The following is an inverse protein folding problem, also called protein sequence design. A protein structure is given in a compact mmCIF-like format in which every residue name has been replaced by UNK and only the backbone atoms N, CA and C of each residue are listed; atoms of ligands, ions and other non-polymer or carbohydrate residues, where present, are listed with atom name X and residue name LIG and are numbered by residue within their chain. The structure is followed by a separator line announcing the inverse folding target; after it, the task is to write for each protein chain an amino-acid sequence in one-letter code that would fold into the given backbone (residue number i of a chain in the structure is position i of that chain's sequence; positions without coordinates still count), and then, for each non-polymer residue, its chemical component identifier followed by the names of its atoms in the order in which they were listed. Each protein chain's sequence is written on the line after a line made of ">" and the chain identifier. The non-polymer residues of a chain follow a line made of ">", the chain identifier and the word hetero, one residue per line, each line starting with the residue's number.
data_IF_292642715279
#
_entry.id   IF_292642715279
#
_cell.length_a   1.000
_cell.length_b   1.000
_cell.length_c   1.000
_cell.angle_alpha   90.00
_cell.angle_beta   90.00
_cell.angle_gamma   90.00
#
_symmetry.space_group_name_H-M   'P 1'
#
loop_
_entity.id
_entity.type
_entity.pdbx_description
1 polymer ?
#
# COMPACT_ATOMS: atom_id res chain seq x y z
N UNK A 1 1.91 0.41 -0.57
CA UNK A 1 0.84 -0.94 0.37
C UNK A 1 1.36 -1.96 1.55
N UNK A 2 0.32 -3.03 2.01
CA UNK A 2 1.11 -3.79 2.80
C UNK A 2 0.37 -5.01 2.55
N UNK A 3 1.15 -6.17 2.83
CA UNK A 3 0.59 -7.54 2.40
C UNK A 3 1.02 -8.29 3.54
N UNK A 4 -0.16 -8.92 4.14
CA UNK A 4 1.03 -10.18 5.60
C UNK A 4 0.99 -11.39 5.15
N UNK A 5 0.74 -11.88 3.46
CA UNK A 5 0.58 -12.96 3.19
C UNK A 5 1.99 -13.56 2.24
N UNK A 6 2.43 -12.47 1.57
CA UNK A 6 3.76 -12.80 0.24
C UNK A 6 4.76 -11.85 1.07
N UNK A 7 5.63 -12.49 0.78
CA UNK A 7 7.40 -11.97 0.55
C UNK A 7 7.75 -10.66 -0.81
N UNK A 8 8.70 -10.05 -0.10
CA UNK A 8 8.78 -8.77 -0.95
C UNK A 8 8.67 -9.15 -2.81
N UNK A 9 9.59 -10.00 -3.14
CA UNK A 9 9.69 -10.55 -4.48
C UNK A 9 8.14 -10.76 -4.97
N UNK A 10 7.44 -11.73 -4.11
CA UNK A 10 6.16 -12.24 -4.92
C UNK A 10 5.18 -11.19 -5.00
N UNK A 11 5.44 -10.05 -3.99
CA UNK A 11 4.06 -8.98 -4.11
C UNK A 11 4.90 -8.23 -5.48
N UNK A 12 6.15 -7.70 -5.86
CA UNK A 12 6.35 -7.49 -6.69
C UNK A 12 6.27 -8.17 -7.85
N UNK A 13 5.90 -9.50 -8.18
CA UNK A 13 5.65 -10.39 -9.65
C UNK A 13 4.22 -10.07 -9.49
N UNK A 14 3.27 -10.05 -8.05
CA UNK A 14 1.98 -9.27 -8.50
C UNK A 14 1.70 -8.28 -9.81
N UNK A 15 2.68 -7.23 -9.54
CA UNK A 15 2.49 -6.18 -10.20
C UNK A 15 3.74 -5.90 -11.76
N UNK A 16 4.27 -7.17 -11.73
CA UNK A 16 4.96 -7.43 -13.19
C UNK A 16 3.95 -7.99 -14.39
N UNK A 17 3.60 -7.42 -15.47
CA UNK A 17 3.05 -7.68 -16.36
C UNK A 17 4.07 -8.55 -17.67
N UNK A 18 5.11 -8.89 -16.94
CA UNK A 18 6.04 -9.70 -17.86
C UNK A 18 7.33 -9.07 -18.28
N UNK A 19 8.65 -8.77 -17.58
CA UNK A 19 9.75 -8.86 -17.65
C UNK A 19 11.18 -8.44 -17.15
N UNK A 20 10.44 -8.07 -15.75
CA UNK A 20 11.58 -7.04 -15.01
C UNK A 20 11.81 -8.34 -13.32
N UNK A 21 13.77 -8.60 -13.74
CA UNK A 21 13.79 -9.15 -12.37
C UNK A 21 13.88 -8.16 -11.37
N UNK A 22 13.61 -8.35 -10.35
CA UNK A 22 13.84 -7.21 -9.24
C UNK A 22 15.23 -6.82 -9.29
N UNK A 23 16.08 -5.69 -8.77
CA UNK A 23 16.86 -5.44 -9.19
C UNK A 23 17.31 -4.90 -6.86
N UNK A 24 18.02 -4.73 -6.62
CA UNK A 24 18.60 -3.78 -5.40
C UNK A 24 19.07 -2.43 -5.18
N UNK A 25 17.89 -1.75 -4.83
CA UNK A 25 17.88 -0.11 -4.82
C UNK A 25 17.93 0.69 -3.57
N UNK A 26 18.29 1.73 -3.06
CA UNK A 26 18.09 2.23 -2.25
C UNK A 26 17.14 3.51 -2.54
N UNK A 27 16.58 3.62 -1.43
CA UNK A 27 15.26 4.63 -1.77
C UNK A 27 16.08 6.23 -2.51
N UNK A 28 17.15 6.52 -2.56
CA UNK A 28 17.67 7.46 -3.18
C UNK A 28 17.65 7.10 -4.44
N UNK A 29 18.54 6.16 -4.76
CA UNK A 29 18.67 5.66 -6.43
C UNK A 29 17.37 5.42 -6.92
N UNK A 30 16.28 5.08 -6.12
CA UNK A 30 14.76 4.59 -6.70
C UNK A 30 14.37 6.25 -7.06
N UNK A 31 14.14 6.94 -6.43
CA UNK A 31 14.10 8.57 -6.36
C UNK A 31 14.46 8.85 -7.49
N UNK A 32 16.01 9.05 -7.81
CA UNK A 32 16.90 9.42 -9.12
C UNK A 32 16.19 9.35 -10.16
N UNK A 33 15.99 7.70 -10.27
CA UNK A 33 15.49 6.52 -11.27
C UNK A 33 14.32 6.96 -12.02
N UNK A 34 13.35 7.43 -10.96
CA UNK A 34 11.83 7.88 -11.14
C UNK A 34 11.66 8.80 -11.79
N UNK A 35 12.14 9.81 -11.12
CA UNK A 35 12.08 11.39 -11.85
C UNK A 35 12.09 11.31 -13.35
N UNK A 36 13.18 10.94 -14.21
CA UNK A 36 13.45 10.74 -15.42
C UNK A 36 13.23 9.63 -16.24
N UNK A 37 12.47 8.46 -16.07
CA UNK A 37 12.15 7.68 -16.53
C UNK A 37 10.02 7.46 -16.39
N UNK A 38 9.76 6.86 -17.87
CA UNK A 38 8.59 6.41 -18.46
C UNK A 38 7.66 5.01 -17.83
N UNK A 39 8.73 4.88 -16.63
CA UNK A 39 8.33 4.07 -15.80
C UNK A 39 8.49 4.19 -14.37
N UNK A 40 7.33 3.47 -13.34
CA UNK A 40 7.69 3.60 -12.26
C UNK A 40 8.44 2.66 -11.52
N UNK A 41 8.62 2.82 -10.11
CA UNK A 41 9.52 1.82 -9.52
C UNK A 41 8.80 1.49 -8.52
N UNK A 42 9.02 0.38 -8.01
CA UNK A 42 8.05 -0.51 -6.97
C UNK A 42 9.03 -0.55 -6.14
N UNK A 43 9.34 -0.81 -5.00
CA UNK A 43 10.25 -1.44 -3.95
C UNK A 43 9.39 -2.26 -2.70
N UNK A 44 10.30 -3.18 -2.19
CA UNK A 44 9.44 -3.71 -1.12
C UNK A 44 10.21 -4.48 -0.32
N UNK A 45 9.83 -4.57 0.66
CA UNK A 45 10.92 -4.77 2.21
C UNK A 45 9.59 -5.74 3.21
N UNK A 46 10.18 -5.75 4.36
CA UNK A 46 9.66 -6.39 5.29
C UNK A 46 9.15 -5.65 6.61
N UNK A 47 8.31 -5.58 7.36
CA UNK A 47 8.42 -4.34 8.67
C UNK A 47 7.13 -5.44 9.13
N UNK A 48 7.20 -5.92 11.19
CA UNK A 48 6.66 -6.01 11.64
C UNK A 48 5.64 -7.35 10.90
N UNK A 49 6.06 -8.36 10.35
CA UNK A 49 5.27 -9.26 9.69
C UNK A 49 4.56 -8.97 8.36
N UNK A 50 5.06 -7.77 7.96
CA UNK A 50 4.38 -7.21 6.73
C UNK A 50 4.90 -7.07 6.08
N UNK A 51 4.72 -7.52 4.68
CA UNK A 51 5.37 -6.49 3.42
C UNK A 51 5.34 -5.72 2.75
N UNK A 52 6.05 -4.78 2.81
CA UNK A 52 5.05 -3.77 2.57
C UNK A 52 5.72 -3.31 0.97
N UNK A 53 5.04 -2.45 -0.04
CA UNK A 53 5.45 -1.88 -1.53
C UNK A 53 4.92 -0.27 -1.89
N UNK A 54 6.58 0.35 -1.67
CA UNK A 54 6.05 1.40 -2.23
C UNK A 54 6.65 2.05 -3.46
N UNK A 55 5.70 2.81 -3.59
CA UNK A 55 6.03 3.27 -5.00
C UNK A 55 6.48 4.91 -5.37
N UNK A 56 7.29 5.61 -6.07
CA UNK A 56 7.56 6.88 -5.76
C UNK A 56 7.14 7.35 -7.28
N UNK A 57 6.35 8.35 -7.16
CA UNK A 57 5.94 9.48 -8.30
C UNK A 57 4.95 8.84 -9.03
N UNK A 58 3.96 7.92 -8.54
CA UNK A 58 3.33 6.70 -9.41
C UNK A 58 1.64 6.23 -8.39
N UNK A 59 0.66 5.68 -9.24
CA UNK A 59 -0.38 5.79 -8.35
C UNK A 59 -0.75 4.09 -9.32
N UNK A 60 0.31 3.36 -9.60
CA UNK A 60 0.08 2.21 -9.95
C UNK A 60 -1.15 1.06 -8.53
N UNK A 61 -0.54 1.39 -7.52
CA UNK A 61 -1.51 0.60 -6.61
C UNK A 61 -3.12 0.98 -6.25
N UNK A 62 -3.29 2.18 -7.05
CA UNK A 62 -4.50 2.27 -6.86
C UNK A 62 -5.45 1.60 -8.10
N UNK A 63 -4.45 1.19 -9.06
CA UNK A 63 -4.88 0.95 -10.35
C UNK A 63 -5.37 -0.57 -10.22
N UNK A 64 -6.35 -1.30 -11.49
CA UNK A 64 -6.49 -2.70 -11.18
C UNK A 64 -6.63 -3.71 -10.15
N UNK A 65 -6.55 -4.71 -10.23
CA UNK A 65 -7.09 -5.32 -9.02
C UNK A 65 -5.90 -6.07 -8.12
N UNK A 66 -4.93 -5.32 -8.04
CA UNK A 66 -3.81 -5.92 -7.43
C UNK A 66 -4.22 -5.76 -5.93
N UNK A 67 -4.82 -4.76 -5.24
CA UNK A 67 -4.76 -5.15 -3.48
C UNK A 67 -5.85 -6.37 -3.27
N UNK A 68 -6.65 -6.96 -4.19
CA UNK A 68 -7.25 -7.87 -4.55
C UNK A 68 -6.27 -8.99 -4.30
N UNK A 69 -5.39 -9.04 -5.43
CA UNK A 69 -4.62 -10.19 -5.43
C UNK A 69 -3.57 -10.81 -4.61
N UNK A 70 -2.68 -9.36 -3.54
CA UNK A 70 -2.07 -9.36 -2.78
C UNK A 70 -2.79 -10.03 -1.62
N UNK A 71 -4.72 -10.05 -1.30
CA UNK A 71 -4.93 -10.16 -0.15
C UNK A 71 -5.58 -11.54 -0.43
N UNK A 72 -5.34 -12.44 -1.26
CA UNK A 72 -6.67 -13.51 -1.60
C UNK A 72 -5.83 -14.51 -0.52
N UNK A 73 -4.83 -15.04 0.15
CA UNK A 73 -4.38 -15.11 1.16
C UNK A 73 -4.44 -14.76 2.38
N UNK A 74 -4.84 -13.47 2.47
CA UNK A 74 -4.36 -12.99 3.64
C UNK A 74 -5.04 -11.14 4.11
N UNK A 75 -4.19 -10.43 4.02
CA UNK A 75 -4.76 -9.14 3.72
C UNK A 75 -3.94 -8.26 3.59
N UNK A 76 -4.65 -7.09 2.86
CA UNK A 76 -3.56 -5.90 2.19
C UNK A 76 -4.08 -4.50 2.69
N UNK A 77 -3.40 -3.63 2.65
CA UNK A 77 -3.54 -2.00 2.85
C UNK A 77 -2.90 -1.33 1.82
N UNK A 78 -3.73 -0.47 1.67
CA UNK A 78 -3.32 0.38 0.29
C UNK A 78 -3.46 2.35 1.25
N UNK A 79 -1.96 2.47 1.27
CA UNK A 79 -2.42 4.18 1.88
C UNK A 79 -1.88 4.61 0.37
N UNK A 80 -2.38 5.67 -0.15
CA UNK A 80 -1.78 6.18 -0.82
C UNK A 80 -1.72 8.40 -0.76
N UNK A 81 -0.08 8.87 -0.98
CA UNK A 81 -0.04 9.96 -0.32
C UNK A 81 0.15 10.76 -1.70
N UNK A 82 -0.37 11.60 -1.66
CA UNK A 82 0.31 13.27 -2.67
C UNK A 82 0.99 13.99 -1.89
N UNK A 83 1.53 15.13 -2.35
CA UNK A 83 2.04 16.23 -2.08
C UNK A 83 1.88 16.51 -0.64
N UNK A 84 0.57 16.82 -0.22
CA UNK A 84 -0.56 17.91 0.42
C UNK A 84 -0.36 16.81 1.60
N UNK A 85 -0.77 15.45 1.11
CA UNK A 85 -1.97 14.38 2.59
C UNK A 85 -1.73 13.08 2.15
N UNK A 86 -2.03 12.26 2.71
CA UNK A 86 -2.90 11.08 2.43
C UNK A 86 -4.57 11.11 1.63
N UNK A 87 -4.36 10.94 0.79
CA UNK A 87 -5.75 11.24 -0.43
C UNK A 87 -6.46 9.86 -0.73
N UNK A 88 -5.86 8.75 -0.11
CA UNK A 88 -6.81 7.56 -0.73
C UNK A 88 -6.52 5.98 0.46
N UNK A 89 -6.96 5.48 0.80
CA UNK A 89 -7.30 4.80 2.19
C UNK A 89 -8.13 3.14 1.14
N UNK A 90 -7.62 2.23 1.18
CA UNK A 90 -7.88 0.52 0.86
C UNK A 90 -7.87 -0.46 1.46
N UNK A 91 -8.36 -1.02 1.96
CA UNK A 91 -8.51 -2.45 2.86
C UNK A 91 -8.75 -3.52 2.12
N UNK A 92 -8.00 -4.68 1.72
CA UNK A 92 -8.43 -6.13 1.20
C UNK A 92 -8.06 -6.92 2.23
N UNK A 93 -9.19 -8.44 2.24
CA UNK A 93 -8.61 -9.68 3.02
C UNK A 93 -9.70 -11.02 2.35
N UNK A 94 -8.91 -11.53 2.28
CA UNK A 94 -9.03 -12.56 0.83
C UNK A 94 -10.08 -12.72 -0.33
N UNK A 95 -9.05 -11.56 -0.71
CA UNK A 95 -9.29 -11.37 -2.34
C UNK A 95 -10.32 -10.18 -2.39
N UNK A 96 -11.11 -10.06 -1.65
CA UNK A 96 -11.83 -8.51 -1.54
C UNK A 96 -11.50 -7.53 -0.89
N UNK A 97 -11.90 -6.21 -1.60
CA UNK A 97 -11.77 -4.91 -1.36
C UNK A 97 -12.89 -4.51 0.15
N UNK A 98 -12.65 -4.96 1.50
CA UNK A 98 -13.65 -4.47 1.79
C UNK A 98 -13.67 -2.87 1.99
N UNK A 99 -12.61 -2.62 2.21
CA UNK A 99 -13.01 -0.51 1.77
C UNK A 99 -12.42 0.11 0.87
N UNK A 100 -12.64 0.94 0.34
CA UNK A 100 -11.93 1.89 -0.28
C UNK A 100 -12.59 3.38 -0.29
N UNK A 101 -12.12 4.25 -0.14
CA UNK A 101 -12.31 5.96 -0.01
C UNK A 101 -11.03 6.67 -0.16
N UNK A 102 -11.82 7.88 -0.30
CA UNK A 102 -10.81 9.13 -0.71
C UNK A 102 -11.72 9.89 0.81
N UNK A 103 -10.65 10.91 1.41
CA UNK A 103 -11.40 12.28 1.84
C UNK A 103 -12.69 12.75 1.55
N UNK A 104 -14.07 13.11 2.37
CA UNK A 104 -14.86 13.61 1.81
C UNK A 104 -15.32 12.89 0.74
N UNK A 105 -15.25 11.92 -0.19
CA UNK A 105 -16.27 11.31 -1.28
C UNK A 105 -17.59 10.67 -0.13
N UNK A 106 -18.42 11.20 -0.50
CA UNK A 106 -19.83 11.03 -0.31
C UNK A 106 -19.75 8.82 -0.92
N UNK A 107 -20.67 8.43 0.15
CA UNK A 107 -20.84 6.75 -0.76
C UNK A 107 -19.85 6.02 -0.65
N UNK A 108 -18.75 6.26 -0.60
CA UNK A 108 -17.35 5.26 -0.39
C UNK A 108 -17.76 4.01 0.08
N UNK A 109 -17.06 2.82 -0.29
CA UNK A 109 -17.59 1.62 -0.08
C UNK A 109 -16.60 1.18 1.58
N UNK A 110 -17.67 1.15 2.21
CA UNK A 110 -16.79 0.06 3.48
C UNK A 110 -17.93 -1.00 4.12
N UNK A 111 -17.33 -2.05 3.63
CA UNK A 111 -17.49 -3.57 4.12
C UNK A 111 -18.29 -2.99 5.65
N UNK A 112 -19.95 -4.13 6.04
CA UNK A 112 -20.07 -4.32 7.28
C UNK A 112 -19.32 -5.51 8.31
N UNK A 113 -18.55 -6.05 7.28
CA UNK A 113 -17.83 -7.31 7.73
C UNK A 113 -16.83 -6.60 9.39
N UNK A 114 -17.38 -7.91 10.09
CA UNK A 114 -17.52 -7.66 11.63
C UNK A 114 -15.66 -8.12 12.05
N UNK A 115 -14.52 -7.31 12.00
CA UNK A 115 -13.37 -7.77 12.43
C UNK A 115 -13.24 -6.50 13.13
N UNK A 116 -11.76 -7.02 14.28
CA UNK A 116 -11.61 -6.07 14.70
C UNK A 116 -11.15 -4.31 14.23
N UNK A 117 -10.27 -4.77 13.22
CA UNK A 117 -9.69 -3.50 12.58
C UNK A 117 -10.99 -2.68 11.74
N UNK A 118 -11.88 -3.87 10.58
CA UNK A 118 -13.05 -3.15 10.39
C UNK A 118 -13.85 -2.24 11.18
N UNK A 119 -14.10 -2.77 12.61
CA UNK A 119 -14.51 -1.70 13.14
C UNK A 119 -13.88 -0.51 13.54
N UNK A 120 -12.84 -0.33 13.55
CA UNK A 120 -12.06 0.75 14.03
C UNK A 120 -12.06 1.57 12.20
N UNK A 121 -12.16 1.16 11.07
CA UNK A 121 -12.25 1.53 9.83
C UNK A 121 -13.53 2.35 9.73
N UNK A 122 -14.59 1.29 10.24
CA UNK A 122 -15.85 2.33 9.98
C UNK A 122 -15.76 3.34 11.13
N UNK A 123 -15.58 3.20 12.68
CA UNK A 123 -15.02 4.18 13.08
C UNK A 123 -14.66 5.61 12.95
N UNK A 124 -13.94 5.61 12.51
CA UNK A 124 -12.68 6.65 11.94
C UNK A 124 -13.15 6.87 10.33
N UNK A 125 -14.07 6.51 9.70
CA UNK A 125 -14.14 6.33 8.22
C UNK A 125 -15.57 7.40 8.21
N UNK A 126 -16.20 8.02 9.73
CA UNK A 126 -17.55 8.88 9.53
C UNK A 126 -16.74 9.83 9.93
N UNK A 127 -15.55 10.38 10.25
CA UNK A 127 -15.05 11.47 10.18
C UNK A 127 -13.78 11.71 8.66
N UNK A 128 -14.15 11.26 7.69
CA UNK A 128 -12.98 11.47 6.14
C UNK A 128 -12.78 12.93 5.56
N UNK A 129 -12.52 13.80 6.90
CA UNK A 129 -11.32 14.49 6.39
C UNK A 129 -10.09 13.99 5.82
N UNK A 130 -9.17 14.91 5.58
CA UNK A 130 -7.80 15.21 5.28
C UNK A 130 -7.05 14.29 6.63
N UNK A 131 -7.30 14.47 7.55
CA UNK A 131 -6.81 14.80 8.96
C UNK A 131 -7.08 13.13 9.55
N UNK A 132 -8.56 12.79 8.97
CA UNK A 132 -8.68 11.44 9.20
C UNK A 132 -8.42 10.33 8.90
N UNK A 133 -7.59 9.79 7.85
CA UNK A 133 -7.04 9.23 6.91
C UNK A 133 -5.58 8.84 7.95
N UNK A 134 -4.79 10.50 8.29
CA UNK A 134 -3.42 9.78 9.06
C UNK A 134 -4.41 8.98 10.81
N UNK A 135 -5.06 8.78 10.99
CA UNK A 135 -5.92 8.06 12.40
C UNK A 135 -6.00 6.29 11.96
N UNK A 136 -6.58 6.43 10.10
CA UNK A 136 -6.41 4.92 9.86
C UNK A 136 -4.74 4.39 9.54
N UNK A 137 -3.92 5.42 9.72
CA UNK A 137 -2.48 5.07 9.53
C UNK A 137 -1.86 4.59 10.79
N UNK A 138 -2.01 5.46 11.81
CA UNK A 138 -2.10 5.32 13.06
C UNK A 138 -2.53 3.93 13.62
N UNK A 139 -3.99 3.68 13.21
CA UNK A 139 -4.97 2.31 13.81
C UNK A 139 -3.93 1.54 12.95
N UNK A 140 -3.59 1.41 11.61
CA UNK A 140 -3.01 0.41 11.67
C UNK A 140 -1.72 -0.19 11.93
N UNK A 141 -1.15 0.93 12.34
CA UNK A 141 0.55 0.98 13.52
C UNK A 141 -0.01 0.15 14.56
N UNK A 142 -0.94 0.62 15.08
CA UNK A 142 -1.45 -0.28 16.75
C UNK A 142 -2.28 -1.59 16.28
N UNK A 143 -3.02 -1.46 15.60
CA UNK A 143 -3.90 -2.79 15.98
C UNK A 143 -2.67 -4.37 14.83
N UNK A 144 -2.28 -3.37 13.72
CA UNK A 144 -1.95 -4.63 12.47
C UNK A 144 -0.18 -4.75 13.07
N UNK A 145 0.63 -3.80 13.86
CA UNK A 145 1.43 -3.70 14.04
C UNK A 145 2.81 -3.30 13.03
N UNK A 146 1.52 -3.08 11.76
CA UNK A 146 2.56 -2.37 10.56
C UNK A 146 3.22 -1.02 11.00
N UNK A 147 4.85 -0.88 11.44
CA UNK A 147 5.32 -0.10 11.65
C UNK A 147 6.88 0.05 10.95
N UNK A 148 6.88 0.50 9.90
CA UNK A 148 8.09 0.33 9.16
C UNK A 148 8.44 1.58 9.86
N UNK A 149 9.88 1.28 9.78
CA UNK A 149 10.90 1.96 10.44
C UNK A 149 12.03 3.24 9.28
N UNK A 150 12.36 4.02 9.75
CA UNK A 150 13.29 4.46 8.08
C UNK A 150 14.07 4.01 7.57
N UNK A 151 15.04 3.41 8.39
CA UNK A 151 16.20 2.20 8.03
C UNK A 151 15.37 1.14 7.28
N UNK A 152 14.37 0.78 7.29
CA UNK A 152 13.10 -1.10 6.71
C UNK A 152 13.18 -0.30 5.89
N UNK A 153 12.67 0.92 4.86
CA UNK A 153 12.46 2.02 3.89
C UNK A 153 13.75 2.33 3.13
N UNK A 154 14.21 3.08 3.88
CA UNK A 154 15.70 3.55 2.93
C UNK A 154 16.80 2.24 2.84
N UNK A 155 17.00 1.43 3.01
CA UNK A 155 17.93 0.45 2.76
C UNK A 155 17.87 -0.39 1.16
N UNK A 156 18.92 -1.01 0.94
CA UNK A 156 18.70 -1.46 0.04
C UNK A 156 17.76 -2.72 0.42
N UNK A 157 16.75 -2.31 -0.68
CA UNK A 157 15.31 -3.18 -1.41
C UNK A 157 15.04 -3.92 -2.84
N UNK A 158 14.85 -5.43 -2.99
CA UNK A 158 13.97 -5.27 -3.83
C UNK A 158 13.60 -4.60 -4.87
N UNK A 159 13.57 -4.21 -5.90
CA UNK A 159 13.47 -3.01 -7.13
C UNK A 159 12.59 -3.59 -8.35
N UNK A 160 11.06 -3.19 -8.23
CA UNK A 160 11.08 -3.74 -9.91
C UNK A 160 10.63 -2.22 -10.66
N UNK A 161 10.79 -2.22 -11.89
CA UNK A 161 10.83 -0.98 -13.03
C UNK A 161 9.29 -1.84 -13.77
N UNK A 162 8.11 -0.56 -13.69
CA UNK A 162 6.84 -1.25 -14.64
C UNK A 162 6.59 0.21 -15.31
N UNK A 163 5.71 -0.36 -16.30
CA UNK A 163 5.42 0.50 -17.72
C UNK A 163 4.95 1.46 -16.76
N UNK A 164 4.01 3.10 -16.88
CA UNK A 164 2.88 3.54 -16.60
C UNK A 164 1.71 3.39 -17.59
#
# INVERSE_FOLDING_TARGET
>A
MFCDSLPPTDVLRVFDSGTGQPLLMSYEQSLDAALYSDTNILRAGVCGGWTFCQESFGCTGLAGDYLSRLSESGQALLFFWNLEAMTWFAYACRGRVEASFEPRMQGAMVSSADTPFMRRIRALSADRDTGGLNDLYLAAREILSLDPKKSDVEGDLPALRIAR
#
